data_IF_025640035935
#
_entry.id   IF_025640035935
#
_cell.length_a   1.000
_cell.length_b   1.000
_cell.length_c   1.000
_cell.angle_alpha   90.00
_cell.angle_beta   90.00
_cell.angle_gamma   90.00
#
_symmetry.space_group_name_H-M   'P 1'
#
loop_
_entity.id
_entity.type
_entity.pdbx_description
1 polymer ?
#
# COMPACT_ATOMS: atom_id res chain seq x y z
N UNK A 1 -19.46 12.79 -6.70
CA UNK A 1 -17.80 12.64 -6.94
C UNK A 1 -18.14 11.01 -7.96
N UNK A 2 -16.99 11.12 -9.39
CA UNK A 2 -17.15 9.58 -9.70
C UNK A 2 -16.31 8.77 -8.79
N UNK A 3 -17.32 7.42 -9.03
CA UNK A 3 -16.29 6.40 -8.22
C UNK A 3 -14.34 6.10 -8.09
N UNK A 4 -14.43 6.21 -9.97
CA UNK A 4 -12.85 6.41 -10.21
C UNK A 4 -11.80 6.81 -9.50
N UNK A 5 -12.75 9.02 -9.70
CA UNK A 5 -11.79 9.79 -8.93
C UNK A 5 -11.56 9.53 -7.32
N UNK A 6 -12.50 8.60 -6.78
CA UNK A 6 -12.19 8.69 -5.61
C UNK A 6 -11.06 7.48 -4.92
N UNK A 7 -10.80 6.28 -6.38
CA UNK A 7 -9.70 5.65 -6.42
C UNK A 7 -8.36 6.04 -6.23
N UNK A 8 -8.72 7.12 -7.41
CA UNK A 8 -7.37 7.69 -7.49
C UNK A 8 -7.04 8.62 -6.64
N UNK A 9 -7.61 8.82 -5.54
CA UNK A 9 -7.52 9.74 -4.63
C UNK A 9 -6.98 9.38 -3.27
N UNK A 10 -7.48 8.16 -3.32
CA UNK A 10 -7.40 7.51 -1.96
C UNK A 10 -5.87 7.30 -1.51
N UNK A 11 -5.20 7.64 -0.72
CA UNK A 11 -3.97 7.10 -0.35
C UNK A 11 -3.72 5.76 0.05
N UNK A 12 -4.45 5.05 0.34
CA UNK A 12 -4.53 3.58 0.71
C UNK A 12 -4.38 2.77 -0.70
N UNK A 13 -4.55 3.06 -1.81
CA UNK A 13 -4.91 3.15 -3.24
C UNK A 13 -3.05 3.11 -3.62
N UNK A 14 -2.46 4.47 -3.27
CA UNK A 14 -1.44 5.09 -4.20
C UNK A 14 -0.37 4.05 -2.64
N UNK A 15 -0.53 3.90 -1.41
CA UNK A 15 0.47 3.09 -0.76
C UNK A 15 0.83 1.77 -1.24
N UNK A 16 -0.36 1.34 -1.67
CA UNK A 16 -0.47 -0.17 -2.45
C UNK A 16 0.19 -0.43 -4.16
N UNK A 17 -0.17 0.67 -4.54
CA UNK A 17 0.61 0.94 -5.98
C UNK A 17 2.19 1.23 -5.81
N UNK A 18 2.62 2.32 -4.69
CA UNK A 18 4.15 2.16 -4.56
C UNK A 18 4.76 1.00 -3.80
N UNK A 19 4.35 -0.26 -2.76
CA UNK A 19 4.55 -1.05 -2.61
C UNK A 19 4.79 -1.81 -3.62
N UNK A 20 3.98 -1.77 -4.53
CA UNK A 20 3.75 -3.13 -6.11
C UNK A 20 5.26 -2.37 -6.91
N UNK A 21 4.92 -1.47 -7.33
CA UNK A 21 6.22 -0.62 -8.07
C UNK A 21 7.50 -1.30 -7.71
N UNK A 22 7.85 -0.95 -6.48
CA UNK A 22 9.15 -1.32 -5.25
C UNK A 22 9.64 -2.61 -5.89
N UNK A 23 8.45 -3.53 -6.15
CA UNK A 23 8.55 -4.82 -6.38
C UNK A 23 8.86 -5.13 -7.65
N UNK A 24 7.96 -4.69 -8.60
CA UNK A 24 8.14 -4.59 -9.86
C UNK A 24 9.89 -4.27 -10.30
N UNK A 25 10.31 -3.02 -9.66
CA UNK A 25 11.49 -2.47 -9.79
C UNK A 25 12.86 -3.48 -9.35
N UNK A 26 12.99 -3.92 -8.26
CA UNK A 26 13.74 -4.78 -7.97
C UNK A 26 13.91 -6.46 -8.80
N UNK A 27 12.49 -6.67 -8.90
CA UNK A 27 12.52 -7.27 -10.06
C UNK A 27 13.04 -7.54 -11.99
N UNK A 28 13.11 -6.32 -11.80
CA UNK A 28 13.54 -5.73 -13.18
C UNK A 28 15.30 -5.36 -13.17
N UNK A 29 15.29 -4.87 -12.02
CA UNK A 29 17.09 -4.45 -11.48
C UNK A 29 17.20 -4.99 -10.52
N UNK A 30 17.85 -6.58 -10.36
CA UNK A 30 18.52 -6.79 -9.34
C UNK A 30 19.14 -6.51 -8.41
N UNK A 31 20.05 -5.71 -9.03
CA UNK A 31 21.45 -4.82 -8.44
C UNK A 31 20.71 -3.70 -8.03
N UNK A 32 19.33 -3.16 -7.88
CA UNK A 32 18.67 -2.01 -7.08
C UNK A 32 19.35 -2.13 -5.37
N UNK A 33 19.76 -0.99 -5.04
CA UNK A 33 20.36 -0.59 -3.67
C UNK A 33 19.47 -0.38 -2.46
N UNK A 34 18.76 -2.15 -2.59
CA UNK A 34 17.36 -1.99 -1.43
C UNK A 34 17.88 -3.38 -0.96
N UNK A 35 18.35 -3.38 0.25
CA UNK A 35 18.39 -4.75 1.09
C UNK A 35 17.12 -5.47 1.25
N UNK A 36 16.74 -6.86 0.91
CA UNK A 36 16.13 -7.85 0.87
C UNK A 36 15.10 -7.47 2.48
N UNK A 37 15.91 -7.33 4.00
CA UNK A 37 15.12 -6.92 5.36
C UNK A 37 14.52 -5.85 4.78
N UNK A 38 15.51 -4.64 4.31
CA UNK A 38 14.87 -3.18 4.23
C UNK A 38 13.56 -3.58 3.37
N UNK A 39 13.39 -4.22 2.39
CA UNK A 39 12.09 -4.44 1.57
C UNK A 39 10.97 -5.14 2.03
N UNK A 40 11.19 -5.99 2.74
CA UNK A 40 10.25 -7.15 3.62
C UNK A 40 9.54 -5.96 4.72
N UNK A 41 10.84 -5.39 5.45
CA UNK A 41 10.38 -4.52 6.60
C UNK A 41 9.44 -3.26 5.67
N UNK A 42 9.64 -2.83 4.56
CA UNK A 42 8.76 -1.80 4.20
C UNK A 42 7.00 -2.12 3.83
N UNK A 43 7.20 -3.46 3.28
CA UNK A 43 5.69 -4.04 3.00
C UNK A 43 4.87 -4.48 3.65
N UNK A 44 5.73 -4.86 5.00
CA UNK A 44 5.27 -5.00 6.12
C UNK A 44 4.30 -3.85 6.79
N UNK A 45 5.30 -2.86 7.06
CA UNK A 45 4.67 -1.44 7.43
C UNK A 45 3.09 -0.51 6.16
N UNK A 46 3.74 -0.99 5.30
CA UNK A 46 2.60 -0.61 3.98
C UNK A 46 1.56 -1.60 4.50
N UNK A 47 1.28 -2.97 4.15
CA UNK A 47 0.96 -3.83 4.47
C UNK A 47 -0.53 -3.27 6.16
N UNK A 48 0.38 -3.25 7.37
CA UNK A 48 -0.01 -2.93 8.40
C UNK A 48 -0.71 -1.81 8.57
N UNK A 49 -0.90 -1.01 7.65
CA UNK A 49 -1.08 0.69 7.54
C UNK A 49 -2.94 0.40 6.52
N UNK A 50 -2.39 -0.27 5.81
CA UNK A 50 -3.39 -0.04 4.70
C UNK A 50 -4.55 -1.62 5.70
N UNK A 51 -4.58 -2.46 6.31
CA UNK A 51 -4.93 -2.84 7.57
C UNK A 51 -5.78 -2.14 8.30
N UNK A 52 -4.92 -1.75 8.84
CA UNK A 52 -5.51 -0.65 9.96
C UNK A 52 -6.65 0.10 9.70
N UNK A 53 -6.24 0.87 7.92
CA UNK A 53 -7.64 1.48 7.72
C UNK A 53 -8.68 1.15 7.53
N UNK A 54 -8.14 0.06 7.04
CA UNK A 54 -9.64 -0.97 6.66
C UNK A 54 -10.28 -1.16 7.24
N UNK A 55 -9.66 -1.52 8.32
CA UNK A 55 -10.45 -1.91 9.48
C UNK A 55 -11.08 -0.46 10.13
N UNK A 56 -10.32 0.59 10.44
CA UNK A 56 -11.39 1.41 10.82
C UNK A 56 -12.37 1.95 9.76
N UNK A 57 -12.54 1.93 8.70
CA UNK A 57 -13.29 2.12 7.91
C UNK A 57 -14.22 1.07 7.99
N UNK A 58 -14.06 -0.06 7.90
CA UNK A 58 -15.54 -0.84 8.25
C UNK A 58 -16.33 -0.98 9.99
N UNK A 59 -14.80 -0.64 10.64
CA UNK A 59 -16.08 -0.39 12.25
C UNK A 59 -16.47 0.93 12.06
N UNK A 60 -16.86 1.63 11.51
CA UNK A 60 -17.17 3.01 11.15
C UNK A 60 -18.28 2.55 10.26
N UNK A 61 -18.47 1.73 9.22
CA UNK A 61 -19.31 1.28 9.17
C UNK A 61 -20.41 0.87 9.58
N UNK A 62 -20.30 0.08 10.58
CA UNK A 62 -20.96 -0.85 11.38
C UNK A 62 -21.83 0.07 12.57
N UNK A 63 -21.23 0.94 12.84
CA UNK A 63 -21.59 2.30 13.89
C UNK A 63 -22.32 3.23 13.51
N UNK A 64 -22.71 3.06 12.30
CA UNK A 64 -22.91 4.30 11.35
C UNK A 64 -24.79 3.96 10.73
#
# INVERSE_FOLDING_TARGET
>A
MNKWKMLLVSRKFWAAVVGLVVILIKNWQPDFPIEPELLSNMIAVIVAYIMGVAVEDGLRSVRG
#
